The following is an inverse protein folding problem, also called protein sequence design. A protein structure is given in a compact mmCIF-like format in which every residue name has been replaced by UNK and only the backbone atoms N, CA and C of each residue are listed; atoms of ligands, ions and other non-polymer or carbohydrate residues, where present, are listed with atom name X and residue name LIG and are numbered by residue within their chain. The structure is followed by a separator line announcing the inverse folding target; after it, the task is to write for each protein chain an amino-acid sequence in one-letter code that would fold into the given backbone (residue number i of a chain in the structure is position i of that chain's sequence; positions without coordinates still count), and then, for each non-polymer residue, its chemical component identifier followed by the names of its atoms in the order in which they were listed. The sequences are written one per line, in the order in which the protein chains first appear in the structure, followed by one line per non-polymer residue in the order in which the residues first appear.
data_IF_233950799336
#
_entry.id   IF_233950799336
#
_cell.length_a   1.000
_cell.length_b   1.000
_cell.length_c   1.000
_cell.angle_alpha   90.00
_cell.angle_beta   90.00
_cell.angle_gamma   90.00
#
_symmetry.space_group_name_H-M   'P 1'
#
loop_
_entity.id
_entity.type
_entity.pdbx_description
1 polymer ?
#
# COMPACT_ATOMS: atom_id res chain seq x y z
N UNK A 1 5.32 -17.64 -11.38
CA UNK A 1 4.52 -16.84 -12.99
C UNK A 1 3.75 -15.28 -12.27
N UNK A 2 2.76 -15.07 -11.49
CA UNK A 2 2.63 -13.89 -10.97
C UNK A 2 3.29 -12.47 -10.30
N UNK A 3 4.76 -12.95 -10.14
CA UNK A 3 5.06 -12.00 -9.79
C UNK A 3 5.82 -11.26 -11.16
N UNK A 4 6.18 -12.16 -11.99
CA UNK A 4 6.58 -11.92 -13.55
C UNK A 4 5.94 -10.81 -14.28
N UNK A 5 3.99 -11.45 -14.15
CA UNK A 5 3.14 -10.68 -14.87
C UNK A 5 2.75 -9.47 -14.07
N UNK A 6 3.56 -9.33 -12.89
CA UNK A 6 3.37 -7.66 -12.07
C UNK A 6 4.26 -6.91 -12.80
N UNK A 7 5.50 -7.57 -12.97
CA UNK A 7 6.72 -6.67 -13.39
C UNK A 7 6.13 -6.33 -14.70
N UNK A 8 5.91 -7.28 -15.90
CA UNK A 8 5.36 -6.57 -17.19
C UNK A 8 4.25 -5.53 -16.90
N UNK A 9 3.61 -6.08 -16.15
CA UNK A 9 1.95 -4.77 -16.39
C UNK A 9 2.95 -3.27 -16.06
N UNK A 10 4.20 -3.64 -14.66
CA UNK A 10 4.44 -2.28 -14.44
C UNK A 10 5.66 -1.97 -15.53
N UNK A 11 5.80 -2.34 -16.45
CA UNK A 11 6.44 -1.91 -17.66
C UNK A 11 5.87 -1.61 -18.88
N UNK A 12 4.56 -2.17 -19.12
CA UNK A 12 3.99 -1.47 -19.70
C UNK A 12 3.50 -0.19 -19.20
N UNK A 13 3.37 -0.56 -18.30
CA UNK A 13 2.69 1.08 -17.49
C UNK A 13 3.60 2.16 -17.92
N UNK A 14 5.08 2.26 -17.51
CA UNK A 14 5.88 2.64 -17.50
C UNK A 14 6.32 3.49 -19.04
N UNK A 15 6.51 2.27 -19.78
CA UNK A 15 5.96 2.97 -21.72
C UNK A 15 4.93 3.91 -22.03
N UNK A 16 3.64 3.46 -21.50
CA UNK A 16 2.62 4.75 -21.36
C UNK A 16 2.99 5.45 -20.71
N UNK A 17 2.90 5.74 -19.75
CA UNK A 17 3.70 7.27 -18.83
C UNK A 17 4.67 7.98 -19.27
N UNK A 18 5.31 7.27 -20.02
CA UNK A 18 6.22 7.85 -20.97
C UNK A 18 5.82 8.33 -21.99
N UNK A 19 5.10 7.73 -23.06
CA UNK A 19 4.69 8.15 -24.35
C UNK A 19 3.69 9.16 -23.67
N UNK A 20 2.81 9.45 -22.22
CA UNK A 20 1.93 10.64 -22.21
C UNK A 20 2.80 11.60 -21.59
N UNK A 21 4.03 11.11 -21.16
CA UNK A 21 4.84 12.83 -21.29
C UNK A 21 5.04 12.81 -19.66
N UNK A 22 4.65 11.67 -18.63
CA UNK A 22 3.93 12.37 -17.13
C UNK A 22 5.59 13.03 -16.56
N UNK A 23 5.07 14.15 -16.12
CA UNK A 23 6.09 15.13 -15.59
C UNK A 23 6.85 14.43 -14.34
N UNK A 24 5.73 13.94 -13.93
CA UNK A 24 6.37 13.34 -12.80
C UNK A 24 4.87 11.73 -12.25
N UNK A 25 6.04 10.22 -11.49
CA UNK A 25 5.45 9.50 -11.22
C UNK A 25 5.55 9.10 -9.65
N UNK A 26 4.86 8.84 -8.89
CA UNK A 26 5.20 8.47 -7.72
C UNK A 26 4.41 7.37 -7.38
N UNK A 27 4.73 6.24 -6.53
CA UNK A 27 4.06 4.94 -6.76
C UNK A 27 3.92 4.48 -4.79
N UNK A 28 3.74 4.13 -4.08
CA UNK A 28 3.66 3.74 -2.88
C UNK A 28 3.81 2.34 -2.75
N UNK A 29 4.28 1.90 -1.63
CA UNK A 29 4.68 0.60 -1.13
C UNK A 29 3.09 0.13 -0.82
N UNK A 30 3.16 -1.33 -0.89
CA UNK A 30 2.02 -1.50 -0.39
C UNK A 30 2.32 -2.04 0.98
N UNK A 31 1.43 -2.05 1.97
CA UNK A 31 1.89 -2.20 3.53
C UNK A 31 0.90 -3.49 3.96
N UNK A 32 1.30 -4.01 5.19
CA UNK A 32 0.68 -5.23 6.31
C UNK A 32 -0.08 -5.19 6.59
N UNK A 33 -1.34 -5.30 6.41
CA UNK A 33 -2.70 -4.95 7.93
C UNK A 33 -2.62 -6.11 8.94
N UNK A 34 -1.69 -7.42 9.18
CA UNK A 34 -1.78 -8.29 10.06
C UNK A 34 -0.75 -7.56 11.42
N UNK A 35 -0.75 -6.80 11.36
CA UNK A 35 -0.12 -6.76 12.88
C UNK A 35 -0.78 -5.83 13.63
N UNK A 36 -0.54 -5.79 14.94
CA UNK A 36 -0.90 -5.83 16.42
C UNK A 36 -0.39 -4.12 16.70
N UNK A 37 -1.13 -3.35 17.80
CA UNK A 37 -0.67 -2.29 18.52
C UNK A 37 0.98 -2.57 18.83
N UNK A 38 1.39 -4.24 19.07
CA UNK A 38 2.78 -4.27 19.48
C UNK A 38 3.51 -4.42 18.13
N UNK A 39 3.15 -4.32 17.36
CA UNK A 39 3.74 -4.73 15.87
C UNK A 39 4.15 -5.93 15.64
N UNK A 40 3.28 -6.91 16.27
CA UNK A 40 3.05 -8.42 16.17
C UNK A 40 2.74 -9.02 15.04
N UNK A 41 2.54 -9.90 14.11
CA UNK A 41 1.71 -10.54 13.39
C UNK A 41 0.58 -10.92 14.26
N UNK A 42 -0.98 -10.99 14.11
CA UNK A 42 -1.68 -10.93 14.80
C UNK A 42 -2.74 -11.70 14.46
N UNK A 43 -3.73 -12.59 14.73
CA UNK A 43 -4.59 -13.25 13.80
C UNK A 43 -6.25 -13.44 14.86
N UNK A 44 -5.58 -13.03 16.15
CA UNK A 44 -6.75 -13.46 17.37
C UNK A 44 -8.09 -12.11 17.11
N UNK A 45 -7.84 -11.53 15.83
CA UNK A 45 -9.38 -10.88 15.71
C UNK A 45 -10.39 -11.29 14.49
N UNK A 46 -11.63 -11.08 15.12
CA UNK A 46 -12.46 -11.22 14.13
C UNK A 46 -12.34 -11.32 12.47
N UNK A 47 -11.91 -10.64 11.74
CA UNK A 47 -11.17 -10.17 10.91
C UNK A 47 -10.53 -11.39 10.07
N UNK A 48 -9.69 -11.89 11.23
CA UNK A 48 -8.17 -12.93 10.73
C UNK A 48 -8.51 -14.45 11.48
N UNK A 49 -9.40 -14.47 12.51
CA UNK A 49 -9.13 -15.21 13.25
C UNK A 49 -9.36 -17.14 12.38
N UNK A 50 -9.74 -17.35 11.23
CA UNK A 50 -9.27 -18.23 9.77
C UNK A 50 -8.50 -18.35 9.32
N UNK A 51 -7.00 -17.36 10.07
CA UNK A 51 -5.70 -18.02 9.05
C UNK A 51 -4.90 -17.70 10.01
N UNK A 52 -3.93 -18.83 10.33
CA UNK A 52 -2.77 -18.74 11.03
C UNK A 52 -1.81 -17.45 11.11
N UNK A 53 -1.53 -17.39 12.28
CA UNK A 53 -0.26 -16.66 12.46
C UNK A 53 0.64 -17.03 11.75
N UNK A 54 1.38 -18.18 11.08
CA UNK A 54 2.34 -18.63 10.55
C UNK A 54 1.97 -18.18 8.97
N UNK A 55 0.62 -18.67 8.89
CA UNK A 55 -0.02 -18.42 6.84
C UNK A 55 0.49 -16.19 6.65
N UNK A 56 -0.18 -15.75 8.12
CA UNK A 56 0.18 -13.96 7.68
C UNK A 56 1.57 -13.95 7.60
N UNK A 57 2.26 -14.66 8.41
CA UNK A 57 4.01 -14.24 8.16
C UNK A 57 4.28 -14.78 7.14
N UNK A 58 3.97 -16.17 6.75
CA UNK A 58 4.31 -16.99 5.01
C UNK A 58 3.67 -15.81 3.92
N UNK A 59 2.69 -14.96 3.88
CA UNK A 59 2.29 -13.99 2.89
C UNK A 59 2.74 -12.77 2.99
N UNK A 60 3.47 -12.19 4.06
CA UNK A 60 4.53 -11.09 4.12
C UNK A 60 5.70 -11.17 3.22
N UNK A 61 6.62 -12.39 3.81
CA UNK A 61 7.83 -12.71 2.79
C UNK A 61 7.52 -13.28 1.42
N UNK A 62 6.71 -14.11 1.49
CA UNK A 62 6.45 -14.75 0.32
C UNK A 62 5.48 -13.94 -1.31
N UNK A 63 4.71 -12.72 -0.45
CA UNK A 63 3.76 -12.18 -1.59
C UNK A 63 4.26 -10.50 -1.18
N UNK A 64 3.83 -9.86 0.02
CA UNK A 64 3.79 -8.56 -0.10
C UNK A 64 5.65 -7.74 -0.29
N UNK A 65 6.27 -8.47 0.31
CA UNK A 65 7.84 -8.21 -0.27
C UNK A 65 8.40 -8.05 -0.99
N UNK A 66 7.65 -9.21 -1.79
CA UNK A 66 8.08 -9.64 -2.88
C UNK A 66 7.57 -8.73 -4.03
N UNK A 67 6.49 -8.27 -4.08
CA UNK A 67 5.74 -6.71 -4.79
C UNK A 67 6.41 -5.90 -4.55
N UNK A 68 6.59 -5.25 -3.20
CA UNK A 68 7.33 -3.94 -3.20
C UNK A 68 8.78 -4.30 -3.67
N UNK A 69 9.18 -5.17 -3.85
CA UNK A 69 10.66 -5.32 -4.69
C UNK A 69 10.74 -5.08 -5.68
N UNK A 70 9.43 -5.79 -6.59
CA UNK A 70 9.41 -5.16 -8.18
C UNK A 70 9.01 -3.96 -8.17
N UNK A 71 8.02 -3.39 -7.86
CA UNK A 71 7.59 -2.02 -7.64
C UNK A 71 9.05 -1.20 -7.47
N UNK A 72 9.72 -1.60 -6.30
CA UNK A 72 10.99 -0.62 -6.53
C UNK A 72 12.13 -0.44 -7.42
N UNK A 73 12.17 -2.37 -7.92
CA UNK A 73 12.75 -2.40 -9.38
C UNK A 73 12.55 -0.91 -10.35
N UNK A 74 10.81 -1.43 -10.55
CA UNK A 74 10.32 -0.90 -11.72
C UNK A 74 10.66 0.88 -10.93
N UNK A 75 9.79 1.02 -10.65
CA UNK A 75 10.23 2.25 -10.28
C UNK A 75 11.64 3.27 -10.51
N UNK A 76 12.93 2.61 -9.97
CA UNK A 76 14.10 2.78 -10.29
C UNK A 76 14.60 2.93 -11.95
N UNK A 77 13.88 1.84 -12.61
CA UNK A 77 13.98 1.83 -14.26
C UNK A 77 13.18 3.33 -14.74
N UNK A 78 12.40 3.56 -14.32
CA UNK A 78 11.34 4.65 -15.11
C UNK A 78 11.21 5.60 -14.48
N UNK A 79 12.59 6.02 -13.12
CA UNK A 79 12.51 7.23 -12.26
C UNK A 79 11.25 7.26 -12.03
N UNK A 80 10.81 6.47 -11.23
CA UNK A 80 9.41 7.13 -10.35
C UNK A 80 9.96 7.02 -8.87
N UNK A 81 9.05 8.07 -7.91
CA UNK A 81 9.54 8.29 -6.55
C UNK A 81 8.53 7.53 -5.86
N UNK A 82 9.16 6.46 -5.47
CA UNK A 82 8.58 5.80 -4.42
C UNK A 82 8.53 5.78 -3.05
N UNK A 83 6.83 5.86 -2.61
CA UNK A 83 6.68 6.38 -1.43
C UNK A 83 7.09 4.95 -0.25
N UNK A 84 7.85 4.51 0.30
CA UNK A 84 9.06 3.28 1.30
C UNK A 84 8.12 3.70 2.73
N UNK A 85 7.62 4.88 2.91
CA UNK A 85 7.23 5.26 4.44
C UNK A 85 6.35 4.75 4.72
N UNK A 86 5.06 4.14 3.67
CA UNK A 86 3.70 3.97 3.60
C UNK A 86 3.58 2.67 4.99
N UNK A 87 4.47 1.38 4.48
CA UNK A 87 4.70 0.30 5.30
C UNK A 87 4.89 1.01 6.75
N UNK A 88 5.39 1.84 7.13
CA UNK A 88 5.98 2.35 8.51
C UNK A 88 4.63 2.72 8.99
N UNK A 89 3.54 3.21 8.43
CA UNK A 89 2.37 4.00 9.32
C UNK A 89 2.22 2.69 10.17
N UNK A 90 1.87 1.87 9.38
CA UNK A 90 0.74 0.20 9.48
C UNK A 90 1.60 -0.42 10.64
N UNK A 91 2.43 -0.26 10.96
CA UNK A 91 3.47 -1.27 11.92
C UNK A 91 2.83 -1.66 13.41
N UNK A 92 2.05 -0.72 13.66
CA UNK A 92 1.52 -0.72 15.08
C UNK A 92 -0.33 -0.60 14.71
N UNK A 93 -0.68 -0.37 13.55
CA UNK A 93 -1.89 -0.10 13.20
C UNK A 93 -2.77 -0.73 12.24
N UNK A 94 -2.61 -2.33 12.04
CA UNK A 94 -2.92 -2.83 11.56
C UNK A 94 -4.54 -3.62 12.19
N UNK A 95 -5.43 -4.40 11.07
CA UNK A 95 -6.84 -4.78 11.69
C UNK A 95 -6.88 -5.09 12.97
N UNK A 96 -6.15 -6.01 13.35
CA UNK A 96 -6.35 -6.36 14.96
C UNK A 96 -5.61 -5.55 15.67
N UNK A 97 -5.42 -4.03 15.65
CA UNK A 97 -4.69 -3.41 16.86
C UNK A 97 -5.93 -2.29 17.45
N UNK A 98 -5.90 -2.44 18.70
CA UNK A 98 -6.58 -1.05 18.98
C UNK A 98 -7.08 0.12 18.76
N UNK A 99 -5.98 0.42 17.98
CA UNK A 99 -5.66 1.81 17.16
C UNK A 99 -6.06 1.38 15.77
N UNK A 100 -6.45 0.78 15.27
CA UNK A 100 -6.21 -0.15 13.70
C UNK A 100 -6.46 1.32 12.77
N UNK A 101 -6.08 1.19 11.57
CA UNK A 101 -5.30 2.22 10.48
C UNK A 101 -6.60 1.57 9.12
N UNK A 102 -6.78 -0.02 9.62
CA UNK A 102 -7.34 -0.59 8.12
C UNK A 102 -8.76 -0.77 9.03
N UNK A 103 -10.12 -0.82 8.03
CA UNK A 103 -11.27 -0.99 7.93
C UNK A 103 -11.91 -2.11 8.21
N UNK A 104 -12.30 -2.55 8.99
CA UNK A 104 -12.83 -4.00 9.60
C UNK A 104 -13.88 -4.61 8.58
N UNK A 105 -14.34 -5.42 8.38
CA UNK A 105 -15.73 -6.39 7.92
C UNK A 105 -16.65 -6.24 8.47
N UNK A 106 -16.96 -5.89 9.31
CA UNK A 106 -17.84 -5.07 10.37
C UNK A 106 -18.17 -3.94 10.11
N UNK A 107 -17.08 -2.52 10.29
CA UNK A 107 -16.95 -1.70 9.89
C UNK A 107 -17.30 -0.81 8.50
N UNK A 108 -16.91 -1.93 7.59
CA UNK A 108 -17.47 -1.36 6.33
C UNK A 108 -18.79 -1.82 6.02
N UNK A 109 -19.30 -2.66 6.57
CA UNK A 109 -20.99 -3.61 6.29
C UNK A 109 -21.74 -2.54 7.13
N UNK A 110 -21.06 -1.59 7.84
CA UNK A 110 -22.19 -0.65 8.53
C UNK A 110 -21.90 0.52 7.73
N UNK A 111 -20.84 1.33 7.41
CA UNK A 111 -20.84 2.30 6.71
C UNK A 111 -20.99 2.47 5.29
N UNK A 112 -21.23 1.38 4.36
CA UNK A 112 -21.14 1.16 3.22
C UNK A 112 -22.02 0.16 2.52
N UNK A 113 -22.72 -0.99 3.55
CA UNK A 113 -23.63 -1.42 3.25
C UNK A 113 -23.20 -3.20 2.94
N UNK A 114 -21.89 -2.94 2.38
CA UNK A 114 -21.51 -4.29 1.78
C UNK A 114 -19.66 -4.37 2.72
N UNK A 115 -19.02 -5.42 2.56
CA UNK A 115 -17.90 -5.74 2.68
C UNK A 115 -16.80 -5.40 1.81
N UNK A 116 -16.71 -5.02 0.49
CA UNK A 116 -15.78 -4.32 -0.19
C UNK A 116 -15.27 -3.56 0.18
N UNK A 117 -14.73 -2.43 0.50
CA UNK A 117 -14.45 -1.55 1.57
C UNK A 117 -13.45 -1.88 3.05
N UNK A 118 -13.31 -3.69 2.99
CA UNK A 118 -12.86 -4.15 4.64
C UNK A 118 -11.49 -4.27 3.72
N UNK A 119 -10.37 -4.09 4.92
CA UNK A 119 -8.95 -4.60 4.48
C UNK A 119 -8.42 -2.83 3.98
N UNK A 120 -9.03 -2.33 3.50
CA UNK A 120 -8.40 -0.97 3.18
C UNK A 120 -8.20 0.41 4.37
N UNK A 121 -7.30 0.88 3.92
CA UNK A 121 -6.84 2.15 5.26
C UNK A 121 -8.48 2.67 5.44
N UNK A 122 -8.47 3.16 6.88
CA UNK A 122 -9.72 4.13 7.15
C UNK A 122 -9.16 5.42 6.58
N UNK A 123 -10.08 6.62 7.10
CA UNK A 123 -10.25 7.63 6.70
C UNK A 123 -8.75 8.47 7.20
N UNK A 124 -8.70 8.37 8.49
CA UNK A 124 -7.19 9.03 9.31
C UNK A 124 -6.14 8.53 8.03
N UNK A 125 -5.88 7.04 7.97
CA UNK A 125 -5.04 6.79 7.57
C UNK A 125 -4.65 7.02 6.09
N UNK A 126 -5.32 7.11 4.98
CA UNK A 126 -5.76 8.03 3.92
C UNK A 126 -5.07 9.13 3.74
N UNK A 127 -5.75 10.24 5.23
CA UNK A 127 -4.60 11.51 5.30
C UNK A 127 -3.26 11.05 5.68
N UNK A 128 -2.81 10.47 6.52
CA UNK A 128 -1.54 10.20 6.68
C UNK A 128 -0.67 9.47 5.58
N UNK A 129 -1.49 8.68 4.59
CA UNK A 129 -0.72 8.56 3.34
C UNK A 129 -0.57 9.96 2.49
N UNK A 130 -1.60 10.37 2.20
CA UNK A 130 -1.41 11.80 1.73
C UNK A 130 -0.61 12.77 1.93
N UNK A 131 -0.47 12.57 3.36
CA UNK A 131 0.73 13.65 3.42
C UNK A 131 2.41 13.39 3.50
N UNK A 132 2.43 12.19 3.37
CA UNK A 132 3.82 11.03 2.86
C UNK A 132 3.45 11.63 1.45
N UNK A 133 2.77 11.35 0.43
CA UNK A 133 2.54 11.87 -1.20
C UNK A 133 3.21 12.90 -1.55
N UNK A 134 2.44 14.12 -0.74
CA UNK A 134 2.36 15.23 -0.42
C UNK A 134 4.01 15.77 -0.58
N UNK A 135 4.96 15.44 0.68
CA UNK A 135 6.13 15.47 0.98
C UNK A 135 7.01 14.89 -0.10
N UNK A 136 6.63 14.05 -0.79
CA UNK A 136 7.48 13.36 -2.19
C UNK A 136 7.05 14.21 -3.28
N UNK A 137 5.97 15.08 -3.81
CA UNK A 137 5.90 16.03 -5.04
C UNK A 137 7.26 16.75 -4.91
N UNK A 138 7.97 16.79 -6.60
CA UNK A 138 8.71 17.94 -6.72
C UNK A 138 7.56 18.82 -7.31
N UNK A 139 7.35 19.83 -6.59
CA UNK A 139 6.78 21.18 -7.22
C UNK A 139 7.34 21.95 -8.12
N UNK A 140 8.45 21.47 -8.47
CA UNK A 140 9.23 22.76 -9.47
C UNK A 140 8.58 21.54 -11.30
N UNK A 141 8.36 20.27 -10.90
CA UNK A 141 8.00 19.48 -11.79
C UNK A 141 7.17 19.39 -12.07
N UNK A 142 5.78 19.96 -10.92
CA UNK A 142 4.38 20.64 -11.43
C UNK A 142 3.75 22.13 -12.05
N UNK A 143 4.47 22.97 -11.25
CA UNK A 143 4.48 23.82 -12.18
C UNK A 143 4.80 24.63 -13.54
N UNK A 144 5.48 23.62 -14.22
CA UNK A 144 6.05 24.24 -15.73
C UNK A 144 4.86 23.94 -16.75
N UNK A 145 3.39 23.49 -16.15
CA UNK A 145 2.48 24.90 -16.55
C UNK A 145 1.79 25.57 -16.58
N UNK A 146 1.88 26.32 -15.96
CA UNK A 146 1.77 28.04 -15.88
C UNK A 146 2.64 28.83 -17.24
N UNK A 147 2.33 28.77 -18.12
CA UNK A 147 2.63 29.93 -19.65
C UNK A 147 0.73 31.13 -18.90
#
# INVERSE_FOLDING_TARGET
MRLFYLSHELERLGERLNALKANQVVIPHYFDISRNEKGFFDSNCSDLHQISTSNLKLADRQILRKVNRVISEKAKMFQWTVIDSVPKLFRHGGICSTSSLIRSTTSSLQLQGDTLGAFHPIESAHQLISDLVWKKLDFKKLLRFQI
#
